data_IF_887886904645
#
_entry.id   IF_887886904645
#
_cell.length_a   1.000
_cell.length_b   1.000
_cell.length_c   1.000
_cell.angle_alpha   90.00
_cell.angle_beta   90.00
_cell.angle_gamma   90.00
#
_symmetry.space_group_name_H-M   'P 1'
#
loop_
_entity.id
_entity.type
_entity.pdbx_description
1 polymer ?
#
# COMPACT_ATOMS: atom_id res chain seq x y z
N UNK A 1 4.03 -15.50 27.30
CA UNK A 1 3.65 -13.77 28.48
C UNK A 1 4.42 -14.06 29.71
N UNK A 2 4.16 -15.25 30.30
CA UNK A 2 4.72 -15.61 31.98
C UNK A 2 6.48 -15.40 31.85
N UNK A 3 6.97 -14.63 30.98
CA UNK A 3 8.60 -14.58 30.98
C UNK A 3 9.01 -13.18 31.06
N UNK A 4 8.15 -11.95 30.92
CA UNK A 4 7.96 -11.11 30.91
C UNK A 4 7.10 -10.36 32.14
N UNK A 5 7.28 -9.23 32.82
CA UNK A 5 6.66 -8.52 33.75
C UNK A 5 5.59 -7.94 33.73
N UNK A 6 4.32 -7.50 33.85
CA UNK A 6 3.16 -7.12 33.72
C UNK A 6 3.47 -5.41 33.34
N UNK A 7 4.34 -4.71 34.29
CA UNK A 7 4.71 -3.72 33.82
C UNK A 7 5.34 -3.37 32.65
N UNK A 8 6.47 -4.82 32.10
CA UNK A 8 6.95 -4.04 30.63
C UNK A 8 5.75 -4.70 29.13
N UNK A 9 5.07 -5.31 29.87
CA UNK A 9 3.90 -5.37 28.98
C UNK A 9 2.91 -4.42 28.42
N UNK A 10 2.50 -3.72 30.01
CA UNK A 10 1.43 -2.58 29.96
C UNK A 10 2.47 -1.32 29.15
N UNK A 11 4.01 -0.97 29.21
CA UNK A 11 4.85 -0.10 29.04
C UNK A 11 4.93 -0.22 27.45
N UNK A 12 4.96 -0.96 26.87
CA UNK A 12 5.12 -1.48 25.56
C UNK A 12 3.37 -1.46 25.16
N UNK A 13 2.38 -2.04 25.71
CA UNK A 13 1.16 -1.44 24.72
C UNK A 13 0.67 0.05 24.63
N UNK A 14 1.15 0.80 26.23
CA UNK A 14 0.95 2.30 26.44
C UNK A 14 1.91 2.84 24.84
N UNK A 15 2.89 2.63 24.66
CA UNK A 15 3.83 2.92 23.64
C UNK A 15 3.29 2.69 22.40
N UNK A 16 2.58 1.47 21.73
CA UNK A 16 1.85 1.48 21.01
C UNK A 16 0.90 1.94 20.22
N UNK A 17 0.14 2.53 21.12
CA UNK A 17 -1.18 3.19 21.79
C UNK A 17 -0.53 4.70 21.08
N UNK A 18 0.00 5.02 22.37
CA UNK A 18 0.54 6.39 21.70
C UNK A 18 1.28 6.37 20.29
N UNK A 19 2.02 5.74 19.77
CA UNK A 19 2.57 6.49 18.85
C UNK A 19 1.68 5.72 17.55
N UNK A 20 0.38 5.03 17.78
CA UNK A 20 -0.89 4.70 16.48
C UNK A 20 -1.65 6.36 16.48
N UNK A 21 -1.42 6.63 18.17
CA UNK A 21 -2.21 8.20 18.14
C UNK A 21 -2.02 9.14 17.87
N UNK A 22 -0.79 8.95 17.66
CA UNK A 22 0.40 10.67 17.88
C UNK A 22 -0.33 11.83 16.77
N UNK A 23 -0.13 11.05 15.32
CA UNK A 23 -0.89 11.29 14.16
C UNK A 23 -2.19 12.51 14.29
N UNK A 24 -3.12 12.33 14.86
CA UNK A 24 -4.17 13.10 15.93
C UNK A 24 -3.69 13.75 16.64
N UNK A 25 -2.86 13.91 17.42
CA UNK A 25 -2.49 14.44 18.57
C UNK A 25 -1.94 16.17 18.22
N UNK A 26 -1.76 17.06 19.31
CA UNK A 26 -1.20 18.25 18.63
C UNK A 26 -0.01 18.60 17.96
N UNK A 27 0.57 19.81 17.46
CA UNK A 27 1.60 19.48 16.29
C UNK A 27 3.04 19.29 17.22
N UNK A 28 3.03 19.59 18.79
CA UNK A 28 4.71 19.19 19.54
C UNK A 28 4.42 18.03 19.74
N UNK A 29 3.57 16.82 19.86
CA UNK A 29 3.81 15.47 20.04
C UNK A 29 3.73 14.91 18.74
N UNK A 30 3.52 15.31 17.70
CA UNK A 30 3.30 14.85 16.00
C UNK A 30 5.45 15.34 15.74
N UNK A 31 5.66 16.22 16.11
CA UNK A 31 7.34 16.92 15.75
C UNK A 31 7.89 15.66 16.49
N UNK A 32 7.51 15.10 17.63
CA UNK A 32 8.14 14.12 18.81
C UNK A 32 8.15 12.90 17.94
N UNK A 33 7.56 12.04 17.42
CA UNK A 33 7.33 11.31 16.45
C UNK A 33 7.85 11.06 15.37
N UNK A 34 8.12 12.51 14.83
CA UNK A 34 8.91 12.61 13.60
C UNK A 34 10.07 12.80 13.77
N UNK A 35 10.56 13.53 14.71
CA UNK A 35 12.14 13.00 15.10
C UNK A 35 12.48 11.87 15.29
N UNK A 36 11.75 10.72 15.83
CA UNK A 36 11.80 9.19 16.08
C UNK A 36 12.05 8.60 14.25
N UNK A 37 11.16 8.65 13.66
CA UNK A 37 10.81 8.65 12.72
C UNK A 37 12.05 8.67 11.63
N UNK A 38 12.46 10.40 11.68
CA UNK A 38 14.03 10.37 11.08
C UNK A 38 15.11 9.43 11.28
N UNK A 39 15.33 9.02 12.48
CA UNK A 39 16.38 8.41 12.77
C UNK A 39 16.24 6.80 11.66
N UNK A 40 15.33 6.52 11.18
CA UNK A 40 15.06 5.26 10.84
C UNK A 40 14.46 5.59 9.22
N UNK A 41 14.34 6.74 8.92
CA UNK A 41 14.03 7.12 7.63
C UNK A 41 15.10 7.95 7.28
N UNK A 42 16.25 7.98 6.22
CA UNK A 42 17.37 8.60 5.99
C UNK A 42 16.81 10.08 5.03
N UNK A 43 15.42 10.81 5.73
CA UNK A 43 14.97 11.53 4.65
C UNK A 43 14.11 12.65 6.25
N UNK A 44 14.96 13.75 5.74
CA UNK A 44 14.83 15.34 7.01
C UNK A 44 13.69 15.69 7.32
N UNK A 45 12.96 15.79 5.58
CA UNK A 45 11.70 16.73 5.50
C UNK A 45 10.68 16.25 6.17
N UNK A 46 10.17 17.27 6.62
CA UNK A 46 8.87 16.97 7.25
C UNK A 46 7.63 17.28 6.13
N UNK A 47 7.50 16.16 6.21
CA UNK A 47 5.82 16.12 4.98
C UNK A 47 4.95 16.96 5.03
N UNK A 48 4.48 17.82 4.04
CA UNK A 48 3.77 18.54 4.11
C UNK A 48 2.17 18.28 3.94
N UNK A 49 1.77 18.66 5.26
CA UNK A 49 -0.05 18.63 6.32
C UNK A 49 -0.93 18.44 5.06
N UNK A 50 -0.86 18.67 4.21
CA UNK A 50 -2.16 18.79 2.84
C UNK A 50 -2.13 17.12 2.11
N UNK A 51 -0.21 16.79 2.24
CA UNK A 51 -0.30 15.58 1.21
C UNK A 51 -0.29 14.50 2.97
N UNK A 52 -0.04 14.81 3.84
CA UNK A 52 -0.89 14.02 4.79
C UNK A 52 -2.15 13.32 5.23
N UNK A 53 -2.95 14.86 4.99
CA UNK A 53 -3.97 14.78 5.05
C UNK A 53 -4.67 13.91 3.70
N UNK A 54 -4.38 14.28 2.77
CA UNK A 54 -4.74 13.64 1.43
C UNK A 54 -4.47 11.93 1.35
N UNK A 55 -3.10 11.36 1.64
CA UNK A 55 -3.13 9.81 1.85
C UNK A 55 -4.00 9.15 3.47
N UNK A 56 -4.43 10.68 4.00
CA UNK A 56 -5.25 9.62 5.12
C UNK A 56 -6.53 9.56 4.50
N UNK A 57 -7.66 10.18 4.43
CA UNK A 57 -8.25 10.51 3.09
C UNK A 57 -8.60 9.30 2.15
N UNK A 58 -7.48 9.44 1.40
CA UNK A 58 -7.08 7.74 0.78
C UNK A 58 -7.17 6.63 1.17
N UNK A 59 -6.43 6.40 2.47
CA UNK A 59 -6.50 4.89 3.12
C UNK A 59 -7.78 4.69 3.73
N UNK A 60 -8.66 5.98 3.99
CA UNK A 60 -9.90 5.17 4.48
C UNK A 60 -10.93 5.65 3.38
N UNK A 61 -10.67 6.17 2.34
CA UNK A 61 -11.55 6.59 1.30
C UNK A 61 -11.94 6.21 -0.16
N UNK A 62 -10.32 5.35 -0.38
CA UNK A 62 -9.95 5.38 -1.49
C UNK A 62 -10.93 5.55 -2.93
N UNK A 63 -11.85 5.07 -2.55
CA UNK A 63 -12.77 4.35 -3.88
C UNK A 63 -13.52 5.82 -4.35
N UNK A 64 -13.76 6.64 -3.42
CA UNK A 64 -14.48 7.70 -3.49
C UNK A 64 -13.66 8.74 -3.57
N UNK A 65 -12.25 8.88 -3.29
CA UNK A 65 -10.78 9.67 -3.47
C UNK A 65 -11.16 9.24 -5.22
N UNK A 66 -10.65 8.35 -5.32
CA UNK A 66 -10.56 7.49 -6.68
C UNK A 66 -11.71 8.08 -8.01
N UNK A 67 -13.04 8.01 -7.62
CA UNK A 67 -14.19 8.76 -8.54
C UNK A 67 -14.34 10.10 -8.63
N UNK A 68 -13.44 11.01 -7.64
CA UNK A 68 -13.39 12.26 -8.21
C UNK A 68 -11.80 12.60 -8.57
N UNK A 69 -10.91 11.64 -8.26
CA UNK A 69 -9.37 11.82 -9.53
C UNK A 69 -10.01 11.19 -10.40
N UNK A 70 -10.97 10.41 -10.92
CA UNK A 70 -11.33 10.02 -12.69
C UNK A 70 -11.81 11.05 -12.69
N UNK A 71 -13.04 11.92 -12.38
CA UNK A 71 -13.50 12.95 -12.85
C UNK A 71 -12.65 14.19 -13.17
N UNK A 72 -11.76 14.17 -12.53
CA UNK A 72 -11.23 15.97 -12.65
C UNK A 72 -10.11 15.56 -13.60
N UNK A 73 -9.65 14.26 -13.40
CA UNK A 73 -7.86 14.23 -14.69
C UNK A 73 -8.64 13.76 -15.67
N UNK A 74 -9.56 13.64 -16.34
CA UNK A 74 -9.97 13.11 -17.59
C UNK A 74 -9.26 12.00 -18.30
N UNK A 75 -9.14 10.60 -17.49
CA UNK A 75 -8.91 9.67 -18.05
C UNK A 75 -9.34 9.77 -19.71
N UNK A 76 -8.19 10.07 -20.66
CA UNK A 76 -8.13 10.03 -22.09
C UNK A 76 -9.36 8.45 -22.16
N UNK A 77 -9.94 8.43 -22.40
CA UNK A 77 -11.12 7.19 -23.14
C UNK A 77 -9.96 6.01 -23.99
N UNK A 78 -8.47 6.60 -24.28
CA UNK A 78 -7.41 5.73 -25.20
C UNK A 78 -6.85 5.25 -24.14
N UNK A 79 -6.47 5.83 -22.70
CA UNK A 79 -5.69 5.09 -21.81
C UNK A 79 -6.22 3.89 -21.21
N UNK A 80 -7.46 3.94 -20.78
CA UNK A 80 -8.30 2.87 -20.39
C UNK A 80 -8.22 1.60 -22.16
N UNK A 81 -7.85 1.56 -23.24
CA UNK A 81 -8.16 0.77 -24.19
C UNK A 81 -7.00 0.18 -24.78
N UNK A 82 -5.91 1.33 -24.17
CA UNK A 82 -4.73 0.72 -24.12
C UNK A 82 -4.18 -0.23 -23.27
N UNK A 83 -4.47 0.40 -21.54
CA UNK A 83 -3.93 -0.96 -20.67
C UNK A 83 -4.79 -1.99 -20.83
N UNK A 84 -6.05 -2.30 -21.17
CA UNK A 84 -6.97 -3.22 -21.39
C UNK A 84 -6.00 -4.35 -22.51
N UNK A 85 -5.64 -3.52 -23.80
CA UNK A 85 -4.76 -4.56 -25.04
C UNK A 85 -3.73 -4.71 -23.94
N UNK A 86 -2.90 -4.07 -23.06
CA UNK A 86 -1.58 -4.12 -22.77
C UNK A 86 -1.59 -5.62 -21.68
N UNK A 87 -2.77 -5.46 -20.60
CA UNK A 87 -3.28 -6.79 -20.09
C UNK A 87 -3.56 -7.58 -20.85
N UNK A 88 -4.37 -7.83 -21.87
CA UNK A 88 -4.57 -8.95 -22.89
C UNK A 88 -3.17 -9.55 -23.22
N UNK A 89 -1.93 -8.73 -23.87
CA UNK A 89 -0.98 -9.19 -24.59
C UNK A 89 0.02 -9.96 -23.08
N UNK A 90 -0.18 -9.37 -21.81
CA UNK A 90 0.67 -9.99 -20.78
C UNK A 90 0.10 -11.62 -20.57
N UNK A 91 -1.41 -11.61 -20.55
CA UNK A 91 -2.17 -12.54 -20.50
C UNK A 91 -1.99 -13.93 -21.48
N UNK A 92 -1.56 -13.33 -22.47
CA UNK A 92 -1.50 -14.03 -23.66
C UNK A 92 0.21 -14.41 -23.97
N UNK A 93 1.15 -13.97 -23.61
CA UNK A 93 2.69 -14.33 -23.09
C UNK A 93 2.81 -14.91 -21.86
N UNK A 94 2.01 -14.81 -21.21
CA UNK A 94 2.22 -16.17 -19.96
C UNK A 94 1.72 -17.14 -20.54
N UNK A 95 0.27 -17.32 -21.09
CA UNK A 95 0.05 -18.50 -21.59
C UNK A 95 1.13 -19.21 -22.42
N UNK A 96 1.44 -18.33 -23.60
CA UNK A 96 2.83 -18.80 -24.13
C UNK A 96 3.73 -19.74 -23.24
N UNK A 97 4.23 -18.88 -22.15
CA UNK A 97 5.55 -19.29 -21.41
C UNK A 97 4.84 -20.78 -20.71
N UNK A 98 3.66 -20.60 -20.38
CA UNK A 98 3.49 -22.34 -19.56
C UNK A 98 3.34 -23.32 -20.65
N UNK A 99 2.46 -22.99 -21.87
CA UNK A 99 2.61 -23.97 -22.97
C UNK A 99 4.10 -24.66 -22.97
N UNK A 100 5.26 -23.58 -23.46
CA UNK A 100 6.49 -23.92 -23.87
C UNK A 100 7.10 -24.19 -22.62
N UNK A 101 7.05 -24.41 -21.32
CA UNK A 101 7.48 -25.07 -20.18
C UNK A 101 7.62 -26.43 -20.12
N UNK A 102 8.96 -26.57 -19.87
CA UNK A 102 9.30 -28.39 -20.58
C UNK A 102 9.49 -29.31 -18.94
N UNK A 103 9.33 -28.22 -17.85
CA UNK A 103 9.19 -28.35 -16.77
C UNK A 103 7.87 -28.97 -15.53
N UNK A 104 7.03 -28.58 -16.04
CA UNK A 104 5.87 -28.11 -15.79
C UNK A 104 4.71 -30.24 -16.91
N UNK A 105 4.40 -30.60 -16.07
CA UNK A 105 3.48 -31.72 -16.82
C UNK A 105 2.07 -31.05 -17.26
N UNK A 106 2.02 -31.83 -18.18
CA UNK A 106 0.49 -31.45 -18.71
C UNK A 106 -0.74 -30.70 -18.18
N UNK A 107 -1.38 -31.60 -16.56
CA UNK A 107 -2.13 -31.27 -16.64
C UNK A 107 -2.34 -30.47 -15.45
N UNK A 108 -1.12 -29.99 -14.28
CA UNK A 108 -0.48 -28.62 -14.49
C UNK A 108 -0.44 -27.52 -15.25
N UNK A 109 -0.36 -27.19 -16.54
CA UNK A 109 -0.17 -27.06 -17.59
C UNK A 109 -1.91 -26.25 -17.90
N UNK A 110 -2.49 -26.92 -18.09
CA UNK A 110 -3.48 -26.92 -18.06
C UNK A 110 -4.94 -26.50 -17.27
N UNK A 111 -4.32 -26.44 -15.68
CA UNK A 111 -5.11 -25.69 -14.79
C UNK A 111 -4.19 -24.44 -14.14
N UNK A 112 -3.15 -23.96 -15.20
CA UNK A 112 -2.53 -22.88 -15.04
C UNK A 112 -3.03 -21.89 -15.71
N UNK A 113 -3.81 -22.51 -17.29
CA UNK A 113 -4.12 -21.96 -18.25
C UNK A 113 -5.94 -21.58 -17.76
N UNK A 114 -6.27 -22.12 -17.20
CA UNK A 114 -7.89 -22.16 -16.94
C UNK A 114 -7.84 -20.75 -15.97
N UNK A 115 -6.72 -20.72 -15.05
CA UNK A 115 -6.61 -19.65 -14.07
C UNK A 115 -6.31 -18.15 -13.84
#
# INVERSE_FOLDING_TARGET
MNKTSSRIIQNYFIWRFLMNQSEYMPKYIRNIKEQFHQVFQDTYVEELRTVKCAVYVNKHMGLVVSKLYIKKKFIEENARNQSLKMIENIRNSFMSLINQSYWMDDTSKMKAIEK
#
